data_IF_276278948570
#
_entry.id   IF_276278948570
#
_cell.length_a   1.000
_cell.length_b   1.000
_cell.length_c   1.000
_cell.angle_alpha   90.00
_cell.angle_beta   90.00
_cell.angle_gamma   90.00
#
_symmetry.space_group_name_H-M   'P 1'
#
loop_
_entity.id
_entity.type
_entity.pdbx_description
1 polymer ?
#
# COMPACT_ATOMS: atom_id res chain seq x y z
N UNK A 1 13.37 -7.87 -12.44
CA UNK A 1 12.22 -6.89 -12.05
C UNK A 1 12.57 -5.84 -10.69
N UNK A 2 11.75 -4.91 -11.18
CA UNK A 2 11.91 -3.49 -9.97
C UNK A 2 10.26 -4.44 -9.34
N UNK A 3 10.96 -4.48 -7.95
CA UNK A 3 9.48 -4.62 -7.03
C UNK A 3 9.55 -3.50 -6.25
N UNK A 4 9.60 -2.31 -6.10
CA UNK A 4 9.30 -1.27 -5.06
C UNK A 4 7.70 -0.72 -6.16
N UNK A 5 8.14 -0.68 -7.16
CA UNK A 5 6.44 -0.39 -7.91
C UNK A 5 5.83 -1.33 -8.31
N UNK A 6 5.74 -2.46 -8.76
CA UNK A 6 4.83 -3.35 -9.16
C UNK A 6 4.15 -4.17 -8.00
N UNK A 7 4.64 -4.11 -6.77
CA UNK A 7 4.01 -5.00 -6.12
C UNK A 7 2.57 -4.31 -5.28
N UNK A 8 2.24 -2.91 -5.61
CA UNK A 8 1.46 -2.48 -5.25
C UNK A 8 -0.24 -2.56 -5.96
N UNK A 9 0.17 -2.93 -7.70
CA UNK A 9 -0.93 -3.08 -8.36
C UNK A 9 -0.81 -3.82 -9.41
N UNK A 10 0.43 -4.36 -9.83
CA UNK A 10 0.41 -5.59 -10.85
C UNK A 10 0.74 -6.76 -10.16
N UNK A 11 1.31 -6.99 -9.25
CA UNK A 11 1.31 -7.93 -9.07
C UNK A 11 -0.12 -8.85 -7.99
N UNK A 12 -1.14 -7.90 -7.20
CA UNK A 12 -2.16 -7.82 -7.20
C UNK A 12 -2.84 -8.12 -8.45
N UNK A 13 -2.94 -7.73 -9.76
CA UNK A 13 -3.52 -7.92 -10.61
C UNK A 13 -3.18 -9.71 -11.10
N UNK A 14 -2.04 -9.50 -11.25
CA UNK A 14 -1.35 -10.93 -11.92
C UNK A 14 -2.03 -12.21 -11.06
N UNK A 15 -2.45 -12.25 -9.63
CA UNK A 15 -2.60 -12.91 -9.04
C UNK A 15 -4.17 -13.20 -9.55
N UNK A 16 -4.92 -12.47 -9.97
CA UNK A 16 -6.17 -12.59 -10.80
C UNK A 16 -6.23 -13.44 -12.10
N UNK A 17 -5.41 -13.00 -12.69
CA UNK A 17 -5.15 -13.23 -14.09
C UNK A 17 -4.22 -14.49 -15.13
N UNK A 18 -3.13 -14.83 -14.08
CA UNK A 18 -2.17 -15.44 -14.27
C UNK A 18 -1.38 -15.59 -13.28
N UNK A 19 -1.80 -16.82 -12.72
CA UNK A 19 -0.96 -17.20 -11.50
C UNK A 19 0.30 -17.93 -11.65
N UNK A 20 0.43 -18.56 -12.74
CA UNK A 20 1.96 -19.76 -13.55
C UNK A 20 3.22 -18.20 -13.20
N UNK A 21 2.58 -17.09 -13.68
CA UNK A 21 3.60 -16.22 -14.04
C UNK A 21 4.12 -15.76 -12.67
N UNK A 22 2.89 -15.41 -11.69
CA UNK A 22 3.61 -15.31 -10.27
C UNK A 22 3.80 -16.39 -9.65
N UNK A 23 4.13 -17.65 -9.96
CA UNK A 23 5.15 -18.82 -9.54
C UNK A 23 6.22 -18.99 -10.33
N UNK A 24 6.10 -18.79 -11.40
CA UNK A 24 7.73 -18.42 -12.23
C UNK A 24 8.19 -17.56 -11.46
N UNK A 25 7.67 -16.32 -10.90
CA UNK A 25 8.52 -14.94 -10.44
C UNK A 25 9.02 -15.68 -9.27
N UNK A 26 8.04 -15.67 -8.54
CA UNK A 26 8.36 -16.13 -7.17
C UNK A 26 9.92 -17.62 -7.06
N UNK A 27 9.86 -18.06 -8.24
CA UNK A 27 10.70 -19.24 -8.17
C UNK A 27 12.18 -18.46 -8.43
N UNK A 28 12.02 -17.74 -9.52
CA UNK A 28 13.23 -16.70 -9.93
C UNK A 28 13.73 -16.25 -8.98
N UNK A 29 12.73 -15.38 -7.62
CA UNK A 29 13.19 -14.89 -6.67
C UNK A 29 14.06 -15.69 -5.57
N UNK A 30 13.64 -16.65 -5.50
CA UNK A 30 14.22 -18.08 -4.53
C UNK A 30 15.85 -18.48 -5.62
N UNK A 31 15.80 -18.41 -6.46
CA UNK A 31 17.38 -18.44 -7.54
C UNK A 31 18.27 -17.37 -7.40
N UNK A 32 17.39 -16.54 -7.26
CA UNK A 32 18.35 -14.93 -7.14
C UNK A 32 18.68 -15.36 -5.45
N UNK A 33 18.19 -15.62 -4.58
CA UNK A 33 18.60 -15.83 -3.31
C UNK A 33 19.66 -17.26 -3.22
N UNK A 34 19.69 -18.51 -3.89
CA UNK A 34 20.35 -19.10 -3.54
C UNK A 34 21.71 -18.62 -4.09
N UNK A 35 21.63 -17.73 -4.89
CA UNK A 35 23.14 -17.10 -5.76
C UNK A 35 23.69 -16.05 -4.92
N UNK A 36 22.83 -14.98 -4.52
CA UNK A 36 23.20 -13.91 -3.58
C UNK A 36 23.08 -14.31 -2.30
N UNK A 37 22.15 -14.75 -1.86
CA UNK A 37 22.05 -14.90 -0.42
C UNK A 37 20.82 -13.51 0.17
N UNK A 38 20.46 -12.67 -0.99
CA UNK A 38 18.87 -12.26 -0.68
C UNK A 38 18.03 -12.11 -1.64
N UNK A 39 17.43 -11.69 -1.40
CA UNK A 39 15.39 -12.00 -2.38
C UNK A 39 15.97 -10.22 -2.77
N UNK A 40 15.42 -10.21 -4.33
CA UNK A 40 15.96 -9.26 -4.92
C UNK A 40 15.00 -7.84 -4.60
N UNK A 41 15.59 -6.63 -4.83
CA UNK A 41 15.21 -5.57 -4.61
C UNK A 41 14.73 -5.08 -6.19
N UNK A 42 15.65 -4.55 -6.79
CA UNK A 42 15.73 -3.76 -8.15
C UNK A 42 16.40 -4.55 -8.76
N UNK A 43 16.55 -5.62 -9.58
CA UNK A 43 17.71 -6.23 -10.25
C UNK A 43 17.44 -5.57 -11.72
N UNK A 44 18.52 -5.36 -12.10
CA UNK A 44 18.75 -4.95 -13.84
C UNK A 44 19.55 -5.82 -14.28
N UNK A 45 19.50 -6.02 -15.62
CA UNK A 45 20.09 -7.00 -16.29
C UNK A 45 20.79 -8.59 -15.62
N UNK A 46 21.64 -8.93 -15.15
CA UNK A 46 22.15 -9.92 -14.50
C UNK A 46 22.49 -9.49 -12.88
N UNK A 47 21.82 -8.52 -12.41
CA UNK A 47 22.51 -7.92 -11.02
C UNK A 47 21.58 -7.30 -10.27
N UNK A 48 21.76 -7.42 -9.10
CA UNK A 48 21.31 -6.40 -8.06
C UNK A 48 21.56 -5.08 -8.09
N UNK A 49 20.71 -4.12 -7.97
CA UNK A 49 21.39 -2.44 -8.16
C UNK A 49 21.16 -1.73 -6.85
N UNK A 50 20.17 -2.26 -6.10
CA UNK A 50 20.05 -1.41 -4.84
C UNK A 50 19.45 -0.31 -5.08
N UNK A 51 18.80 -0.03 -5.69
CA UNK A 51 18.12 1.27 -6.62
C UNK A 51 17.42 1.72 -5.05
N UNK A 52 16.34 1.12 -5.02
CA UNK A 52 15.15 1.39 -4.06
C UNK A 52 15.20 1.16 -3.21
N UNK A 53 14.43 1.09 -2.27
CA UNK A 53 14.15 1.12 -0.63
C UNK A 53 12.98 -0.21 -0.86
N UNK A 54 12.95 -0.58 0.36
CA UNK A 54 12.22 -1.82 0.63
C UNK A 54 12.68 -2.82 0.54
N UNK A 55 12.12 -4.41 0.86
CA UNK A 55 12.32 -5.57 0.36
C UNK A 55 11.17 -6.37 0.04
N UNK A 56 10.34 -5.57 -1.37
CA UNK A 56 9.32 -5.62 -1.55
C UNK A 56 8.72 -7.37 -1.95
N UNK A 57 9.96 -7.93 -2.48
CA UNK A 57 9.73 -9.47 -2.47
C UNK A 57 9.00 -10.27 -2.02
N UNK A 58 9.17 -9.70 -0.55
CA UNK A 58 8.17 -10.35 0.50
C UNK A 58 6.71 -10.23 0.90
N UNK A 59 6.68 -8.86 -0.19
CA UNK A 59 4.98 -8.68 -0.38
C UNK A 59 4.17 -9.62 -1.36
N UNK A 60 5.20 -9.65 -2.47
CA UNK A 60 4.88 -10.49 -3.66
C UNK A 60 4.80 -11.92 -3.38
N UNK A 61 5.53 -12.72 -2.13
CA UNK A 61 5.59 -13.88 -2.25
C UNK A 61 4.50 -13.94 -0.50
N UNK A 62 4.30 -13.21 -0.30
CA UNK A 62 2.86 -12.90 1.05
C UNK A 62 2.26 -13.16 0.24
N UNK A 63 1.73 -12.45 -0.58
CA UNK A 63 0.30 -12.22 -1.21
C UNK A 63 -0.49 -13.40 -1.58
N UNK A 64 0.80 -13.64 -2.54
CA UNK A 64 0.64 -15.54 -3.48
C UNK A 64 0.55 -16.10 -2.11
N UNK A 65 0.74 -16.91 -1.46
CA UNK A 65 1.06 -17.33 -0.69
C UNK A 65 -0.24 -17.56 0.15
N UNK A 66 -1.10 -16.34 0.75
CA UNK A 66 -2.17 -16.36 1.48
C UNK A 66 -3.15 -16.41 0.25
N UNK A 67 -3.53 -16.01 -1.01
CA UNK A 67 -3.99 -16.48 -1.87
C UNK A 67 -4.25 -17.84 -2.64
N UNK A 68 -3.17 -18.67 -1.86
CA UNK A 68 -2.92 -19.87 -2.19
C UNK A 68 -2.38 -20.33 -3.64
N UNK A 69 -1.65 -19.26 -3.96
CA UNK A 69 -0.40 -19.79 -4.88
C UNK A 69 0.84 -20.15 -4.64
N UNK A 70 0.93 -21.30 -4.80
CA UNK A 70 1.82 -22.05 -3.41
C UNK A 70 2.59 -22.84 -4.29
N UNK A 71 2.80 -22.93 -6.00
CA UNK A 71 4.07 -23.64 -6.42
C UNK A 71 5.22 -23.55 -6.71
N UNK A 72 5.84 -23.51 -5.10
CA UNK A 72 7.21 -22.72 -4.87
C UNK A 72 7.87 -23.35 -3.62
N UNK A 73 8.64 -23.10 -3.03
CA UNK A 73 9.10 -23.50 -1.83
C UNK A 73 9.23 -22.72 -0.58
N UNK A 74 8.20 -22.76 0.13
CA UNK A 74 7.29 -21.61 0.77
C UNK A 74 8.05 -21.73 2.24
N UNK A 75 8.65 -23.07 2.87
CA UNK A 75 9.76 -22.56 4.20
C UNK A 75 11.00 -22.11 3.58
N UNK A 76 11.19 -22.26 2.54
CA UNK A 76 12.88 -21.57 1.86
C UNK A 76 12.37 -19.84 1.66
N UNK A 77 11.12 -20.07 1.27
CA UNK A 77 10.55 -18.33 0.48
C UNK A 77 10.59 -17.63 2.13
N UNK A 78 10.20 -18.18 3.34
CA UNK A 78 9.76 -17.60 4.69
C UNK A 78 11.04 -17.47 5.12
N UNK A 79 12.31 -18.33 5.25
CA UNK A 79 13.80 -17.97 5.44
C UNK A 79 14.43 -16.91 4.72
N UNK A 80 14.30 -16.94 3.48
CA UNK A 80 14.54 -16.09 2.36
C UNK A 80 14.15 -14.58 2.60
N UNK A 81 12.50 -14.38 3.17
CA UNK A 81 12.07 -13.23 3.68
C UNK A 81 13.03 -12.56 4.91
N UNK A 82 12.83 -13.42 5.73
CA UNK A 82 13.43 -13.04 7.32
C UNK A 82 15.30 -12.58 6.74
N UNK A 83 15.89 -13.52 6.46
CA UNK A 83 17.40 -13.45 5.93
C UNK A 83 17.17 -11.71 5.24
N UNK A 84 16.34 -11.30 4.21
CA UNK A 84 16.36 -10.33 3.59
C UNK A 84 16.06 -9.10 4.30
N UNK A 85 15.13 -9.34 4.91
CA UNK A 85 14.92 -8.04 6.29
C UNK A 85 15.86 -7.63 7.17
N UNK A 86 16.87 -8.74 7.69
CA UNK A 86 18.03 -8.30 8.55
C UNK A 86 19.32 -7.74 7.72
N UNK A 87 19.41 -8.23 6.52
CA UNK A 87 20.68 -7.48 5.25
C UNK A 87 20.38 -6.42 5.01
N UNK A 88 19.43 -5.78 4.85
CA UNK A 88 18.72 -4.20 3.50
C UNK A 88 19.78 -3.58 4.70
N UNK A 89 20.56 -2.67 3.58
CA UNK A 89 21.61 -2.21 3.97
C UNK A 89 20.99 -0.63 4.11
N UNK A 90 19.63 -0.06 4.10
CA UNK A 90 19.36 1.18 3.85
C UNK A 90 18.85 1.56 5.42
N UNK A 91 19.97 1.35 6.23
CA UNK A 91 19.34 1.20 7.63
C UNK A 91 18.73 0.45 8.31
N UNK A 92 18.50 -0.53 8.20
CA UNK A 92 17.95 -1.86 8.96
C UNK A 92 18.22 -2.58 10.13
N UNK A 93 19.69 -1.93 9.90
CA UNK A 93 20.00 -2.02 11.26
C UNK A 93 19.93 -1.24 12.40
N UNK A 94 19.08 -0.20 12.14
CA UNK A 94 19.00 1.01 13.34
C UNK A 94 17.49 0.43 13.42
N UNK A 95 16.51 0.12 12.24
CA UNK A 95 15.32 -0.16 12.42
C UNK A 95 15.56 -1.66 12.96
N UNK A 96 16.28 -2.82 13.13
CA UNK A 96 15.87 -3.81 13.54
C UNK A 96 16.23 -3.55 15.57
N UNK A 97 16.99 -2.48 15.71
CA UNK A 97 17.53 -2.41 17.17
C UNK A 97 16.84 -1.28 18.02
N UNK A 98 16.70 -0.50 17.20
CA UNK A 98 16.18 1.11 17.84
C UNK A 98 14.50 1.29 17.31
N UNK A 99 13.96 0.44 15.92
CA UNK A 99 12.68 0.61 16.41
C UNK A 99 12.46 1.70 14.92
N UNK A 100 13.41 2.78 14.53
CA UNK A 100 13.37 3.84 13.77
C UNK A 100 15.12 3.85 13.05
N UNK A 101 14.33 4.70 12.34
CA UNK A 101 16.14 5.16 11.58
C UNK A 101 16.46 6.38 11.48
N UNK A 102 17.71 6.69 12.03
CA UNK A 102 17.94 8.05 12.75
C UNK A 102 18.41 9.00 11.42
N UNK A 103 17.48 9.99 10.74
CA UNK A 103 16.99 10.55 9.68
C UNK A 103 18.79 11.52 9.85
N UNK A 104 19.57 11.70 10.78
CA UNK A 104 21.02 12.51 10.63
C UNK A 104 22.03 11.37 10.50
N UNK A 105 21.85 9.98 10.45
CA UNK A 105 22.98 9.55 10.02
C UNK A 105 22.71 9.05 8.75
N UNK A 106 21.10 8.58 8.29
CA UNK A 106 20.76 7.70 6.85
C UNK A 106 19.86 8.33 6.21
N UNK A 107 19.95 8.81 4.85
CA UNK A 107 18.91 9.37 4.22
C UNK A 107 17.21 8.31 3.78
N UNK A 108 16.29 9.21 3.61
CA UNK A 108 15.29 8.18 3.17
C UNK A 108 14.61 7.69 4.52
N UNK A 109 15.34 8.14 5.89
CA UNK A 109 14.94 7.43 6.90
C UNK A 109 13.46 7.19 7.30
N UNK A 110 12.82 7.70 6.73
CA UNK A 110 10.93 7.83 7.00
C UNK A 110 10.59 6.60 5.92
N UNK A 111 10.59 6.69 4.38
CA UNK A 111 10.76 6.29 3.50
C UNK A 111 11.05 4.67 3.56
N UNK A 112 11.88 4.39 4.11
CA UNK A 112 12.64 3.05 4.07
C UNK A 112 11.90 2.34 5.66
N UNK A 113 11.69 3.68 6.51
CA UNK A 113 10.89 2.61 8.18
C UNK A 113 9.59 2.36 7.53
N UNK A 114 9.00 2.94 6.64
CA UNK A 114 7.85 3.03 6.63
C UNK A 114 7.31 1.37 5.70
N UNK A 115 7.92 1.54 4.92
CA UNK A 115 8.11 0.33 3.71
C UNK A 115 8.47 -0.54 4.62
N UNK A 116 9.74 -1.02 5.64
CA UNK A 116 10.01 -1.73 6.31
C UNK A 116 9.09 -2.81 7.33
N UNK A 117 8.37 -1.61 7.81
CA UNK A 117 7.06 -2.23 9.30
C UNK A 117 5.87 -2.58 7.94
N UNK A 118 6.16 -2.03 6.79
CA UNK A 118 4.84 -3.00 5.92
C UNK A 118 5.09 -4.43 5.23
N UNK A 119 6.59 -4.91 4.83
CA UNK A 119 7.62 -5.58 4.34
C UNK A 119 7.34 -6.80 5.65
N UNK A 120 7.47 -6.23 6.58
CA UNK A 120 7.60 -7.15 8.23
C UNK A 120 6.27 -7.69 8.63
N UNK A 121 5.08 -7.28 8.30
CA UNK A 121 3.80 -7.27 7.88
C UNK A 121 3.55 -8.53 7.20
N UNK A 122 3.94 -8.52 6.45
CA UNK A 122 4.07 -9.17 5.07
C UNK A 122 4.76 -10.57 5.70
N UNK A 123 5.92 -10.42 6.20
CA UNK A 123 6.30 -11.52 6.42
C UNK A 123 6.02 -12.23 8.19
N UNK A 124 5.22 -11.59 8.94
CA UNK A 124 4.06 -12.17 9.60
C UNK A 124 2.97 -13.02 9.21
N UNK A 125 2.37 -12.47 8.41
CA UNK A 125 1.25 -13.30 7.72
C UNK A 125 1.67 -13.83 7.70
N UNK A 126 2.67 -14.40 6.40
CA UNK A 126 2.99 -15.49 5.93
C UNK A 126 3.33 -16.47 6.53
N UNK A 127 4.34 -16.24 8.10
CA UNK A 127 4.73 -17.17 9.48
C UNK A 127 3.16 -17.29 10.04
N UNK A 128 2.14 -17.04 10.41
CA UNK A 128 0.88 -17.21 10.69
C UNK A 128 -0.01 -18.08 10.02
N UNK A 129 -0.04 -18.21 9.01
CA UNK A 129 -0.87 -18.82 7.75
C UNK A 129 0.08 -20.37 7.72
N UNK A 130 1.58 -20.28 8.03
CA UNK A 130 2.59 -21.65 7.80
C UNK A 130 2.47 -22.24 9.66
N UNK A 131 1.78 -21.24 10.44
CA UNK A 131 1.72 -21.50 11.92
C UNK A 131 2.92 -21.47 12.60
N UNK A 132 3.74 -20.93 12.76
CA UNK A 132 5.35 -20.43 12.61
C UNK A 132 5.03 -19.32 13.65
N UNK A 133 5.00 -19.35 14.70
CA UNK A 133 4.33 -18.80 16.29
C UNK A 133 4.90 -17.64 16.36
N UNK A 134 6.26 -17.95 16.38
CA UNK A 134 7.76 -17.22 16.98
C UNK A 134 8.08 -16.34 16.07
N UNK A 135 7.84 -16.31 14.84
CA UNK A 135 8.55 -15.59 13.64
C UNK A 135 7.03 -14.48 13.80
N UNK A 136 5.62 -14.99 13.44
CA UNK A 136 4.87 -14.20 13.61
C UNK A 136 5.09 -13.21 14.39
N UNK A 137 5.25 -13.77 16.03
CA UNK A 137 5.52 -12.54 17.22
C UNK A 137 6.14 -11.42 16.60
N UNK A 138 7.78 -11.94 16.48
CA UNK A 138 8.92 -10.61 15.96
C UNK A 138 8.66 -10.12 14.94
N UNK A 139 7.76 -10.56 13.71
CA UNK A 139 7.66 -9.46 12.55
C UNK A 139 6.39 -8.55 13.11
N UNK A 140 5.44 -9.45 13.36
CA UNK A 140 3.75 -8.16 13.75
C UNK A 140 4.64 -7.01 14.88
N UNK A 141 5.19 -7.72 15.52
CA UNK A 141 5.77 -6.18 16.46
C UNK A 141 6.52 -5.24 16.01
N UNK A 142 7.87 -5.92 14.92
CA UNK A 142 8.32 -4.49 14.47
C UNK A 142 7.54 -3.95 13.10
N UNK A 143 6.14 -4.56 12.68
CA UNK A 143 5.37 -4.28 11.96
C UNK A 143 5.21 -2.78 12.66
N UNK A 144 4.72 -2.18 13.78
CA UNK A 144 4.40 -1.58 14.02
C UNK A 144 4.95 -0.64 14.57
N UNK A 145 6.69 -0.44 14.04
CA UNK A 145 7.47 0.74 14.28
C UNK A 145 7.21 2.26 13.53
N UNK A 146 5.98 1.98 12.27
CA UNK A 146 6.03 3.03 12.12
C UNK A 146 5.25 4.08 12.69
N UNK A 147 5.18 3.97 14.18
CA UNK A 147 4.35 5.12 14.98
C UNK A 147 5.50 5.85 16.20
N UNK A 148 6.75 4.85 15.37
CA UNK A 148 8.01 5.94 16.37
C UNK A 148 8.46 7.17 15.64
N UNK A 149 8.00 7.49 14.38
CA UNK A 149 8.33 8.28 13.44
C UNK A 149 7.03 9.18 13.19
N UNK A 150 6.14 8.87 14.03
CA UNK A 150 4.68 9.88 13.41
C UNK A 150 5.00 10.80 14.67
N UNK A 151 4.97 12.17 14.13
CA UNK A 151 4.76 13.52 14.81
C UNK A 151 3.47 13.57 15.16
N UNK A 152 2.61 13.54 15.96
CA UNK A 152 1.55 13.91 16.23
C UNK A 152 1.47 15.57 16.76
N UNK A 153 2.34 16.37 16.79
CA UNK A 153 2.28 17.88 16.51
C UNK A 153 2.14 18.89 14.89
N UNK A 154 2.31 17.76 14.34
CA UNK A 154 2.78 18.15 13.19
C UNK A 154 1.63 17.19 12.04
N UNK A 155 1.11 15.97 12.54
CA UNK A 155 0.37 14.55 11.94
C UNK A 155 0.86 14.18 10.52
N UNK A 156 2.21 14.37 10.63
CA UNK A 156 3.54 13.55 9.31
C UNK A 156 4.08 12.70 10.66
N UNK A 157 4.48 11.77 9.18
CA UNK A 157 5.91 10.93 9.51
C UNK A 157 6.91 11.61 9.36
N UNK A 158 8.00 11.70 10.28
CA UNK A 158 9.01 12.56 10.56
C UNK A 158 10.10 12.22 10.70
N UNK A 159 11.72 12.91 10.45
CA UNK A 159 12.23 12.56 10.62
C UNK A 159 12.95 12.51 12.09
N UNK A 160 13.53 11.43 12.68
CA UNK A 160 13.76 11.38 13.91
C UNK A 160 15.07 10.92 14.00
N UNK A 161 16.04 11.97 14.48
CA UNK A 161 17.59 12.05 14.94
C UNK A 161 17.78 11.13 15.92
N UNK A 162 19.01 10.67 15.98
CA UNK A 162 19.47 9.37 17.30
C UNK A 162 19.33 10.27 18.37
N UNK A 163 19.49 11.34 18.68
CA UNK A 163 19.12 11.70 19.59
C UNK A 163 17.75 12.00 20.34
N UNK A 164 16.75 11.10 19.59
CA UNK A 164 15.21 11.05 19.73
C UNK A 164 14.70 12.32 19.30
N UNK A 165 14.96 13.39 19.13
CA UNK A 165 15.06 14.89 18.49
C UNK A 165 14.26 14.59 17.57
N UNK A 166 13.18 15.38 17.23
CA UNK A 166 12.61 15.72 15.49
C UNK A 166 13.46 15.77 14.85
N UNK A 167 13.79 16.18 13.36
CA UNK A 167 14.53 16.90 12.33
C UNK A 167 13.94 18.06 12.41
N UNK A 168 14.98 19.20 12.45
CA UNK A 168 14.28 20.71 12.60
C UNK A 168 15.28 21.18 11.32
N UNK A 169 14.61 22.62 10.76
CA UNK A 169 13.54 22.83 10.60
C UNK A 169 12.74 21.36 9.76
N UNK A 170 11.45 21.53 10.24
CA UNK A 170 10.45 20.87 9.72
C UNK A 170 9.76 21.55 7.69
N UNK A 171 10.42 20.57 7.01
CA UNK A 171 9.73 21.73 5.80
C UNK A 171 8.79 20.24 5.15
N UNK A 172 6.98 20.04 4.88
CA UNK A 172 6.55 19.32 4.47
C UNK A 172 6.55 18.89 2.79
N UNK A 173 7.00 20.18 2.46
CA UNK A 173 6.59 20.23 1.17
C UNK A 173 8.54 20.57 0.61
N UNK A 174 9.40 19.97 1.40
CA UNK A 174 10.87 19.77 0.61
C UNK A 174 11.40 17.79 -0.02
N UNK A 175 11.43 18.07 -1.13
CA UNK A 175 11.78 17.12 -1.46
C UNK A 175 12.87 16.22 -1.41
N UNK A 176 13.01 14.88 -0.75
CA UNK A 176 14.25 13.86 -0.63
C UNK A 176 14.70 14.25 0.94
N UNK A 177 15.73 13.94 1.59
CA UNK A 177 16.20 13.36 2.71
C UNK A 177 15.48 12.83 3.47
N UNK A 178 14.67 12.73 4.11
CA UNK A 178 13.93 11.64 4.75
C UNK A 178 12.87 10.95 3.98
N UNK A 179 12.41 11.31 2.64
CA UNK A 179 11.55 10.74 2.02
C UNK A 179 11.95 10.01 0.89
N UNK A 180 11.74 9.42 0.37
CA UNK A 180 12.27 8.66 -1.15
C UNK A 180 11.28 8.93 -2.22
N UNK A 181 11.83 9.77 -3.53
CA UNK A 181 11.25 10.89 -4.54
C UNK A 181 10.33 11.54 -3.93
N UNK A 182 10.00 12.00 -2.87
CA UNK A 182 9.29 12.26 -2.35
C UNK A 182 9.13 13.28 -1.40
N UNK A 183 8.05 13.82 -0.82
CA UNK A 183 7.82 15.30 -0.28
C UNK A 183 7.06 14.17 1.24
N UNK A 184 7.44 14.86 2.43
CA UNK A 184 6.28 14.31 3.34
C UNK A 184 5.33 13.90 3.23
N UNK A 185 4.11 15.00 2.19
CA UNK A 185 3.20 14.92 1.74
C UNK A 185 2.76 12.97 1.34
N UNK A 186 3.48 12.29 0.17
CA UNK A 186 3.10 11.48 -0.39
C UNK A 186 3.53 10.22 0.53
N UNK A 187 4.32 10.44 1.67
CA UNK A 187 4.32 9.42 2.55
C UNK A 187 3.82 9.52 4.23
N UNK A 188 2.79 10.38 4.24
CA UNK A 188 1.88 11.39 5.47
C UNK A 188 0.80 9.85 5.22
N UNK A 189 0.96 8.81 4.69
CA UNK A 189 -0.08 8.11 4.45
C UNK A 189 0.24 6.44 3.77
N UNK A 190 1.41 5.98 4.11
CA UNK A 190 1.93 4.79 3.74
C UNK A 190 1.89 3.79 4.95
N UNK A 191 0.82 3.47 5.51
CA UNK A 191 1.00 2.89 6.45
C UNK A 191 -0.48 1.71 5.95
N UNK A 192 -0.17 0.94 4.54
CA UNK A 192 -1.71 0.02 4.26
C UNK A 192 -2.14 -0.99 4.86
N UNK A 193 -0.68 -1.23 5.41
CA UNK A 193 -1.60 -2.65 6.58
C UNK A 193 -2.06 -2.39 7.97
N UNK A 194 -2.25 -0.99 8.34
CA UNK A 194 -2.59 -0.81 9.28
C UNK A 194 -2.72 0.77 9.23
N UNK A 195 -4.01 1.14 8.67
CA UNK A 195 -4.97 2.07 8.43
C UNK A 195 -5.72 2.60 9.77
N UNK A 196 -6.44 1.56 10.03
CA UNK A 196 -6.78 2.02 11.36
C UNK A 196 -5.91 2.70 12.57
N UNK A 197 -4.65 2.47 12.89
CA UNK A 197 -3.33 2.64 13.32
C UNK A 197 -3.26 4.07 13.21
N UNK A 198 -3.05 4.31 11.74
CA UNK A 198 -3.13 5.44 11.31
C UNK A 198 -3.71 6.79 11.94
N UNK A 199 -5.14 6.35 11.77
CA UNK A 199 -6.82 6.79 12.16
C UNK A 199 -6.58 7.20 13.13
N UNK A 200 -5.61 6.59 14.30
CA UNK A 200 -5.57 6.69 15.89
C UNK A 200 -4.60 7.63 15.96
N UNK A 201 -3.39 7.56 15.53
CA UNK A 201 -2.55 8.93 15.56
C UNK A 201 -2.63 10.03 15.14
N UNK A 202 -3.73 10.31 13.81
CA UNK A 202 -4.22 11.14 13.67
C UNK A 202 -5.01 11.98 14.41
N UNK A 203 -5.79 11.29 15.36
CA UNK A 203 -6.61 12.15 16.03
C UNK A 203 -8.27 11.49 16.01
N UNK A 204 -8.30 10.59 14.96
CA UNK A 204 -9.77 10.11 14.56
C UNK A 204 -10.16 10.27 13.32
N UNK A 205 -11.23 9.73 12.83
CA UNK A 205 -11.68 9.88 11.48
C UNK A 205 -11.70 10.77 10.94
N UNK A 206 -12.49 11.81 11.59
CA UNK A 206 -12.72 13.22 11.25
C UNK A 206 -11.75 13.83 10.85
N UNK A 207 -10.48 14.07 11.63
CA UNK A 207 -9.18 14.35 11.17
C UNK A 207 -8.15 13.35 10.33
N UNK A 208 -8.31 12.25 10.19
CA UNK A 208 -7.62 11.79 9.33
C UNK A 208 -8.64 11.84 7.78
N UNK A 209 -10.00 12.27 7.64
CA UNK A 209 -11.06 12.55 6.30
C UNK A 209 -9.95 14.16 6.33
N UNK A 210 -10.25 14.98 7.09
CA UNK A 210 -9.66 16.48 7.09
C UNK A 210 -8.21 16.34 6.34
N UNK A 211 -7.09 15.31 6.90
CA UNK A 211 -5.75 15.42 6.37
C UNK A 211 -5.80 14.74 4.55
N UNK A 212 -6.70 13.63 4.58
CA UNK A 212 -7.22 12.83 2.91
C UNK A 212 -7.42 14.21 2.03
N UNK A 213 -8.15 15.24 2.46
CA UNK A 213 -9.23 16.41 2.11
C UNK A 213 -7.95 17.15 1.77
N UNK A 214 -6.84 17.51 2.72
CA UNK A 214 -5.59 18.39 2.70
C UNK A 214 -4.89 18.01 1.57
N UNK A 215 -4.44 16.88 1.37
CA UNK A 215 -3.80 16.57 0.22
C UNK A 215 -4.31 16.71 -1.21
N UNK A 216 -4.98 16.81 -1.44
CA UNK A 216 -5.68 16.64 -2.63
C UNK A 216 -6.09 18.16 -2.88
N UNK A 217 -6.31 19.32 -1.67
CA UNK A 217 -6.43 20.38 -2.04
C UNK A 217 -5.59 21.59 -1.65
N UNK A 218 -4.30 20.90 -1.33
CA UNK A 218 -3.04 21.77 -0.76
C UNK A 218 -2.66 22.30 -1.80
N UNK A 219 -2.50 23.43 -2.68
CA UNK A 219 -1.69 24.29 -3.52
C UNK A 219 -0.99 24.95 -3.30
N UNK A 220 0.10 24.28 -3.11
CA UNK A 220 1.42 24.95 -2.59
C UNK A 220 2.94 24.24 -3.43
N UNK A 221 3.65 25.06 -3.81
CA UNK A 221 4.58 24.97 -4.79
C UNK A 221 5.88 23.96 -3.83
N UNK A 222 6.12 22.72 -4.40
CA UNK A 222 7.20 22.08 -3.54
C UNK A 222 8.38 22.36 -4.14
N UNK A 223 9.43 22.05 -3.25
CA UNK A 223 10.51 22.81 -2.13
C UNK A 223 11.67 21.79 -3.06
N UNK A 224 12.15 21.97 -3.96
CA UNK A 224 13.20 21.04 -4.82
C UNK A 224 12.63 20.66 -6.11
N UNK A 225 13.78 19.76 -6.95
CA UNK A 225 13.50 19.21 -8.02
C UNK A 225 13.60 17.79 -8.09
N UNK A 226 12.60 17.34 -8.72
CA UNK A 226 12.53 16.00 -8.87
C UNK A 226 11.69 15.32 -9.98
N UNK A 227 12.20 14.57 -10.92
CA UNK A 227 11.90 14.51 -12.33
C UNK A 227 10.15 13.66 -11.79
N UNK A 228 10.39 12.49 -11.19
CA UNK A 228 9.34 11.91 -10.88
C UNK A 228 7.90 12.54 -10.01
N UNK A 229 8.34 13.44 -9.51
CA UNK A 229 6.88 14.26 -9.20
C UNK A 229 6.72 15.37 -10.53
N UNK A 230 4.94 14.31 -11.08
CA UNK A 230 4.32 14.56 -12.03
C UNK A 230 3.09 13.87 -11.62
N UNK A 231 2.07 14.81 -12.80
CA UNK A 231 0.09 14.57 -12.16
C UNK A 231 0.12 14.81 -10.82
N UNK A 232 0.23 16.00 -10.86
CA UNK A 232 -0.03 16.94 -9.10
C UNK A 232 -1.42 16.60 -9.40
N UNK A 233 -2.37 16.82 -8.25
CA UNK A 233 -3.48 17.23 -7.72
C UNK A 233 -3.44 17.89 -6.38
N UNK A 234 -3.34 18.87 -5.94
CA UNK A 234 -2.88 19.57 -4.70
C UNK A 234 -1.08 19.11 -4.87
N UNK A 235 -1.27 18.28 -3.34
CA UNK A 235 0.13 17.47 -3.02
C UNK A 235 0.29 16.01 -3.45
N UNK A 236 -1.00 15.58 -3.81
CA UNK A 236 -0.90 13.89 -4.37
C UNK A 236 -0.11 14.08 -5.55
N UNK A 237 0.39 13.24 -6.05
CA UNK A 237 1.61 13.10 -7.15
C UNK A 237 1.15 11.74 -7.58
N UNK A 238 0.29 11.39 -8.92
CA UNK A 238 0.39 10.28 -9.30
C UNK A 238 1.72 9.62 -10.13
N UNK A 239 2.09 10.24 -10.76
CA UNK A 239 3.36 9.78 -11.59
C UNK A 239 4.65 9.12 -10.93
N UNK A 240 4.25 9.22 -9.29
CA UNK A 240 5.09 8.25 -8.68
C UNK A 240 4.30 7.51 -7.22
N UNK A 241 4.72 6.12 -7.24
CA UNK A 241 4.32 4.92 -6.39
C UNK A 241 3.69 5.59 -5.18
N UNK A 242 4.29 5.81 -4.06
CA UNK A 242 4.12 6.28 -2.72
C UNK A 242 2.87 7.03 -2.69
N UNK A 243 1.92 7.55 -3.43
CA UNK A 243 0.17 8.20 -3.61
C UNK A 243 -0.31 7.26 -4.09
N UNK A 244 -0.31 6.35 -4.87
CA UNK A 244 -1.02 5.38 -5.63
C UNK A 244 -2.33 4.97 -4.90
N UNK A 245 -2.12 4.58 -3.40
CA UNK A 245 -3.39 4.32 -2.63
C UNK A 245 -3.78 5.27 -2.02
N UNK A 246 -3.71 6.25 -2.20
CA UNK A 246 -4.28 7.60 -1.06
C UNK A 246 -5.61 7.87 -1.70
N UNK A 247 -6.29 7.56 -2.62
CA UNK A 247 -7.44 7.87 -3.15
C UNK A 247 -8.68 6.70 -3.05
N UNK A 248 -7.98 5.91 -2.18
CA UNK A 248 -8.92 4.42 -1.61
C UNK A 248 -8.97 4.88 0.16
N UNK A 249 -8.37 5.13 0.38
CA UNK A 249 -8.26 5.38 1.96
C UNK A 249 -9.72 6.06 2.85
N UNK A 250 -10.19 6.54 2.16
CA UNK A 250 -11.74 7.41 2.46
C UNK A 250 -12.97 5.92 2.82
N UNK A 251 -12.10 4.88 2.15
CA UNK A 251 -13.01 3.42 2.28
C UNK A 251 -12.72 3.52 3.27
N UNK A 252 -12.21 3.04 4.33
CA UNK A 252 -11.14 2.86 5.53
C UNK A 252 -11.92 3.85 7.23
N UNK A 253 -12.73 5.17 6.54
CA UNK A 253 -13.36 6.01 7.36
C UNK A 253 -14.70 6.19 7.21
N UNK A 254 -15.38 5.49 6.21
CA UNK A 254 -17.07 5.36 6.20
C UNK A 254 -17.24 6.82 5.00
N UNK A 255 -16.24 7.07 4.62
CA UNK A 255 -16.27 8.18 2.85
C UNK A 255 -16.25 7.10 2.08
N UNK A 256 -17.19 6.30 1.41
CA UNK A 256 -16.62 5.62 0.31
C UNK A 256 -16.95 6.58 -1.27
N UNK A 257 -17.53 7.22 -1.16
CA UNK A 257 -17.89 8.09 -2.08
C UNK A 257 -16.62 8.97 -2.45
N UNK A 258 -16.24 9.53 -1.53
CA UNK A 258 -14.87 10.10 -1.71
C UNK A 258 -14.04 9.62 -2.45
N UNK A 259 -13.81 8.54 -2.18
CA UNK A 259 -13.43 7.72 -3.21
C UNK A 259 -13.84 7.04 -4.27
N UNK A 260 -14.74 7.17 -4.89
CA UNK A 260 -15.33 7.21 -5.84
C UNK A 260 -15.41 8.58 -6.60
N UNK A 261 -15.09 9.42 -6.28
CA UNK A 261 -15.07 10.91 -6.95
C UNK A 261 -13.85 10.89 -7.09
N UNK A 262 -12.65 10.87 -6.42
CA UNK A 262 -10.93 10.96 -6.81
C UNK A 262 -10.98 9.81 -7.65
N UNK A 263 -11.30 8.42 -7.30
CA UNK A 263 -10.26 7.43 -8.67
C UNK A 263 -10.95 7.95 -9.84
N UNK A 264 -12.00 8.22 -9.74
CA UNK A 264 -12.38 8.76 -11.64
C UNK A 264 -12.03 10.31 -11.49
N UNK A 265 -11.63 11.14 -11.07
CA UNK A 265 -10.92 12.27 -11.26
C UNK A 265 -9.79 11.66 -12.03
N UNK A 266 -8.25 10.90 -10.84
CA UNK A 266 -7.66 10.26 -11.88
C UNK A 266 -7.51 9.17 -12.65
N UNK A 267 -8.63 8.79 -12.84
CA UNK A 267 -8.39 7.39 -14.27
C UNK A 267 -8.77 8.56 -15.48
N UNK A 268 -9.23 10.23 -15.10
CA UNK A 268 -9.49 10.40 -16.43
C UNK A 268 -8.79 11.79 -16.94
N UNK A 269 -8.17 12.23 -15.65
CA UNK A 269 -6.91 13.40 -15.65
C UNK A 269 -5.66 12.77 -16.03
N UNK A 270 -5.52 11.27 -15.53
CA UNK A 270 -3.95 11.39 -15.71
C UNK A 270 -3.69 10.09 -16.81
N UNK A 271 -4.70 9.51 -17.76
CA UNK A 271 -4.63 8.52 -18.45
C UNK A 271 -5.16 9.10 -19.78
N UNK A 272 -4.34 9.06 -20.57
CA UNK A 272 -5.32 9.66 -21.89
C UNK A 272 -4.95 8.62 -23.42
N UNK A 273 -5.54 8.37 -24.45
CA UNK A 273 -5.84 7.58 -25.30
C UNK A 273 -4.76 7.99 -26.27
N UNK A 274 -3.63 8.49 -26.19
CA UNK A 274 -2.13 8.83 -26.64
C UNK A 274 -0.67 7.79 -26.48
N UNK A 275 0.42 8.20 -27.49
CA UNK A 275 0.91 7.36 -27.16
C UNK A 275 1.58 8.02 -25.70
N UNK A 276 1.55 9.40 -24.94
CA UNK A 276 1.99 9.84 -23.83
C UNK A 276 0.92 9.71 -22.92
N UNK A 277 0.18 8.87 -23.13
CA UNK A 277 -1.08 8.36 -22.33
C UNK A 277 -0.97 8.51 -20.89
N UNK A 278 -0.20 7.84 -20.72
CA UNK A 278 0.58 7.57 -19.32
C UNK A 278 1.32 8.99 -18.41
N UNK A 279 0.77 9.51 -17.28
CA UNK A 279 1.24 10.55 -16.55
C UNK A 279 2.85 9.85 -15.93
N UNK A 280 3.70 10.34 -16.29
CA UNK A 280 5.40 9.93 -15.50
C UNK A 280 5.64 8.55 -15.76
N UNK A 281 6.61 7.85 -15.39
CA UNK A 281 7.00 6.59 -16.08
C UNK A 281 5.73 5.41 -16.19
N UNK A 282 5.87 4.93 -16.21
CA UNK A 282 4.68 2.94 -16.26
C UNK A 282 5.33 2.51 -15.19
N UNK A 283 6.74 2.06 -14.89
CA UNK A 283 7.06 1.25 -13.55
C UNK A 283 7.06 0.20 -13.79
N UNK A 284 7.43 -0.31 -15.13
CA UNK A 284 7.71 -2.18 -14.97
C UNK A 284 5.88 -2.68 -14.70
N UNK A 285 4.72 -2.45 -15.01
CA UNK A 285 3.48 -1.98 -15.48
C UNK A 285 2.39 -1.56 -14.39
N UNK A 286 3.05 -1.40 -13.17
CA UNK A 286 2.70 -0.20 -12.27
C UNK A 286 1.64 0.78 -12.69
N UNK A 287 1.89 1.31 -13.39
CA UNK A 287 0.94 2.15 -13.90
C UNK A 287 -0.37 1.83 -14.65
N UNK A 288 0.09 0.57 -15.53
CA UNK A 288 -1.11 0.39 -16.41
C UNK A 288 -1.89 -0.83 -15.26
N UNK A 289 -1.61 -0.92 -14.51
CA UNK A 289 -2.07 -2.25 -13.33
C UNK A 289 -3.05 -1.06 -12.87
N UNK A 290 -2.34 -0.40 -12.01
CA UNK A 290 -3.34 1.10 -11.57
C UNK A 290 -4.47 1.52 -12.42
N UNK A 291 -4.25 1.20 -13.34
CA UNK A 291 -5.61 1.91 -14.37
C UNK A 291 -5.96 0.63 -14.40
N UNK A 292 -6.19 -0.11 -15.01
CA UNK A 292 -6.56 -1.53 -14.98
C UNK A 292 -7.83 -1.94 -13.82
N UNK A 293 -7.28 -2.29 -12.58
CA UNK A 293 -7.65 -2.46 -11.28
C UNK A 293 -8.65 -1.54 -11.14
N UNK A 294 -8.39 0.24 -11.12
CA UNK A 294 -9.60 1.04 -10.86
C UNK A 294 -10.58 1.07 -11.74
N UNK A 295 -10.20 0.68 -13.29
CA UNK A 295 -11.52 0.75 -14.43
C UNK A 295 -12.18 -0.28 -13.73
N UNK A 296 -11.77 -1.38 -13.54
CA UNK A 296 -12.58 -2.74 -13.00
C UNK A 296 -13.55 -2.12 -12.04
N UNK A 297 -13.18 -0.68 -10.63
CA UNK A 297 -13.55 -0.70 -9.92
C UNK A 297 -13.69 -1.15 -8.11
N UNK A 298 -11.96 -1.59 -8.57
CA UNK A 298 -11.02 -2.77 -7.56
C UNK A 298 -10.02 -1.79 -7.33
N UNK A 299 -9.48 -1.67 -6.09
CA UNK A 299 -7.68 -1.34 -5.81
C UNK A 299 -7.14 -2.24 -4.61
N UNK A 300 -5.99 -2.90 -5.15
CA UNK A 300 -5.74 -3.49 -3.38
C UNK A 300 -4.58 -2.45 -2.95
N UNK A 301 -5.44 -1.94 -1.87
CA UNK A 301 -4.46 -1.30 -0.84
C UNK A 301 -3.39 -1.87 0.04
N UNK A 302 -3.22 -3.18 0.15
CA UNK A 302 -2.41 -3.98 1.27
C UNK A 302 -2.53 -5.11 0.79
N UNK A 303 -1.28 -5.63 -0.37
CA UNK A 303 -1.08 -6.90 -1.03
C UNK A 303 -0.93 -7.48 0.18
N UNK A 304 -1.38 -8.69 0.54
CA UNK A 304 -1.43 -9.54 1.47
C UNK A 304 -2.84 -9.87 2.69
N UNK A 305 -3.42 -8.86 2.32
CA UNK A 305 -4.60 -8.81 2.78
C UNK A 305 -5.73 -9.98 2.40
N UNK A 306 -5.94 -10.29 1.57
CA UNK A 306 -6.61 -10.89 0.52
C UNK A 306 -8.07 -10.06 -0.17
N UNK A 307 -8.04 -8.79 0.45
CA UNK A 307 -9.09 -7.57 -0.05
C UNK A 307 -8.80 -6.73 -1.14
N UNK A 308 -10.01 -6.56 -2.09
CA UNK A 308 -9.46 -5.39 -3.01
C UNK A 308 -10.43 -4.46 -2.52
N UNK A 309 -10.36 -3.32 -2.30
CA UNK A 309 -11.29 -2.38 -1.88
C UNK A 309 -11.76 -1.47 -3.16
N UNK A 310 -13.33 -1.76 -2.94
CA UNK A 310 -14.34 -1.14 -3.92
C UNK A 310 -14.23 0.62 -4.35
N UNK A 311 -14.10 0.44 -6.08
CA UNK A 311 -14.44 2.00 -6.35
C UNK A 311 -15.51 2.09 -7.37
N UNK A 312 -15.32 3.06 -8.30
CA UNK A 312 -16.79 3.28 -9.16
C UNK A 312 -15.65 2.74 -10.80
N UNK A 313 -16.32 1.53 -11.45
CA UNK A 313 -15.85 1.06 -12.91
C UNK A 313 -16.13 2.04 -13.53
N UNK A 314 -14.92 2.58 -14.58
CA UNK A 314 -14.68 3.43 -15.81
C UNK A 314 -15.84 2.97 -16.86
N UNK A 315 -16.04 1.52 -16.95
CA UNK A 315 -16.74 0.70 -18.53
C UNK A 315 -17.92 0.05 -17.41
N UNK A 316 -19.48 0.27 -18.80
CA UNK A 316 -20.24 -0.43 -18.40
C UNK A 316 -19.96 -2.19 -18.10
N UNK A 317 -19.22 -2.66 -19.41
CA UNK A 317 -18.81 -3.95 -19.37
C UNK A 317 -17.40 -4.35 -18.85
N UNK A 318 -16.96 -4.79 -17.97
CA UNK A 318 -15.52 -5.44 -18.43
C UNK A 318 -15.81 -7.06 -17.96
N UNK A 319 -14.88 -7.79 -18.80
CA UNK A 319 -15.11 -9.03 -18.71
C UNK A 319 -13.58 -9.73 -18.41
N UNK A 320 -13.42 -10.35 -17.34
CA UNK A 320 -11.70 -11.05 -16.86
C UNK A 320 -11.95 -12.79 -16.86
N UNK A 321 -11.00 -12.93 -17.46
CA UNK A 321 -10.66 -14.23 -17.95
C UNK A 321 -9.56 -14.64 -16.50
N UNK A 322 -10.09 -15.44 -15.28
CA UNK A 322 -9.13 -15.67 -14.56
C UNK A 322 -8.66 -16.73 -14.49
N UNK A 323 -7.54 -16.67 -13.83
CA UNK A 323 -6.39 -17.78 -14.09
C UNK A 323 -6.90 -19.29 -13.27
N UNK A 324 -7.87 -19.20 -13.25
CA UNK A 324 -8.45 -20.88 -12.73
C UNK A 324 -9.41 -21.24 -13.71
N UNK A 325 -9.53 -20.43 -15.18
CA UNK A 325 -10.29 -20.93 -16.02
C UNK A 325 -11.92 -19.95 -15.78
N UNK A 326 -12.43 -19.65 -14.84
CA UNK A 326 -13.34 -19.01 -14.83
C UNK A 326 -13.31 -17.44 -15.22
N UNK A 327 -14.29 -16.99 -15.36
CA UNK A 327 -14.67 -15.73 -15.91
C UNK A 327 -15.39 -14.96 -14.59
N UNK A 328 -15.40 -13.63 -14.60
CA UNK A 328 -15.62 -12.47 -13.69
C UNK A 328 -16.03 -11.76 -14.98
N UNK A 329 -17.54 -10.96 -14.82
CA UNK A 329 -18.14 -10.22 -15.51
C UNK A 329 -18.40 -9.06 -14.72
N UNK A 330 -18.47 -7.74 -14.97
CA UNK A 330 -18.35 -6.61 -14.20
C UNK A 330 -19.13 -5.76 -14.84
N UNK A 331 -19.71 -5.49 -14.34
CA UNK A 331 -21.38 -4.37 -14.97
C UNK A 331 -21.49 -3.36 -14.22
N UNK A 332 -21.87 -2.24 -15.16
CA UNK A 332 -21.97 -0.78 -13.87
C UNK A 332 -22.81 -0.21 -15.10
N UNK A 333 -24.12 0.62 -14.47
CA UNK A 333 -24.81 1.41 -15.13
C UNK A 333 -24.51 2.79 -15.64
N UNK A 334 -24.12 3.08 -16.91
CA UNK A 334 -23.82 4.33 -17.61
C UNK A 334 -23.19 4.82 -16.30
N UNK A 335 -21.53 4.57 -16.50
CA UNK A 335 -20.33 4.66 -15.62
C UNK A 335 -19.70 5.90 -16.21
N UNK A 336 -20.23 6.42 -17.07
CA UNK A 336 -19.75 7.51 -17.98
C UNK A 336 -20.33 8.80 -17.16
N UNK A 337 -21.68 8.66 -16.45
CA UNK A 337 -22.38 9.89 -15.89
C UNK A 337 -22.60 9.93 -14.44
N UNK A 338 -22.24 8.45 -14.28
CA UNK A 338 -22.74 8.01 -12.87
C UNK A 338 -21.34 7.20 -12.34
N UNK A 339 -21.05 8.26 -11.27
CA UNK A 339 -19.95 8.36 -10.43
C UNK A 339 -19.96 7.12 -8.89
N UNK A 340 -21.03 7.07 -8.75
CA UNK A 340 -21.14 6.57 -6.96
C UNK A 340 -21.83 5.50 -7.05
N UNK A 341 -21.56 4.48 -5.70
CA UNK A 341 -22.18 3.09 -5.86
C UNK A 341 -23.34 3.48 -4.66
N UNK A 342 -24.19 3.03 -5.30
CA UNK A 342 -25.60 2.54 -4.37
C UNK A 342 -25.62 1.53 -3.78
N UNK A 343 -25.07 0.54 -4.51
CA UNK A 343 -25.83 -0.84 -4.40
C UNK A 343 -24.44 -1.79 -5.24
N UNK A 344 -23.69 -2.79 -4.61
CA UNK A 344 -22.98 -3.57 -5.12
C UNK A 344 -23.95 -4.93 -4.88
N UNK A 345 -23.68 -6.26 -6.09
CA UNK A 345 -24.16 -7.78 -5.86
C UNK A 345 -22.80 -8.48 -6.89
N UNK A 346 -22.88 -9.24 -6.21
CA UNK A 346 -21.76 -10.35 -6.56
C UNK A 346 -23.18 -11.67 -6.91
N UNK A 347 -22.76 -12.36 -8.16
CA UNK A 347 -24.50 -13.07 -8.14
C UNK A 347 -25.46 -13.01 -7.85
N UNK A 348 -25.61 -11.82 -7.66
CA UNK A 348 -27.10 -11.46 -6.84
C UNK A 348 -27.15 -11.90 -5.14
N UNK A 349 -26.34 -11.47 -4.73
CA UNK A 349 -26.13 -11.43 -3.64
C UNK A 349 -25.50 -9.69 -3.03
N UNK A 350 -26.04 -9.14 -2.66
CA UNK A 350 -25.84 -7.67 -2.07
C UNK A 350 -23.91 -7.60 -1.38
N UNK A 351 -23.66 -6.82 -1.43
CA UNK A 351 -22.28 -6.50 -0.77
C UNK A 351 -22.27 -5.40 -0.30
N UNK A 352 -22.18 -5.17 0.82
CA UNK A 352 -21.94 -4.10 1.96
C UNK A 352 -20.62 -3.31 2.78
N UNK A 353 -20.15 -4.30 1.91
CA UNK A 353 -18.48 -3.77 2.56
C UNK A 353 -18.20 -2.82 1.94
N UNK A 354 -16.70 -1.85 1.67
CA UNK A 354 -15.63 -1.30 0.79
C UNK A 354 -15.33 -1.75 0.16
N UNK A 355 -14.92 -3.29 0.35
CA UNK A 355 -14.19 -4.35 -0.16
C UNK A 355 -14.86 -5.98 -0.71
N UNK A 356 -13.78 -6.40 -1.42
CA UNK A 356 -14.24 -7.62 -2.02
C UNK A 356 -12.96 -8.68 -1.97
N UNK A 357 -13.48 -10.07 -1.27
CA UNK A 357 -12.20 -10.58 -0.95
C UNK A 357 -11.68 -11.57 -2.20
N UNK A 358 -10.38 -11.54 -2.42
CA UNK A 358 -9.86 -12.50 -3.50
C UNK A 358 -10.43 -14.06 -3.67
N UNK A 359 -11.06 -14.45 -2.98
CA UNK A 359 -11.57 -15.69 -3.17
C UNK A 359 -13.19 -15.43 -3.75
N UNK A 360 -13.65 -14.91 -3.83
CA UNK A 360 -15.34 -14.15 -4.13
C UNK A 360 -14.90 -13.52 -5.70
N UNK A 361 -13.73 -13.05 -5.72
CA UNK A 361 -13.30 -12.48 -7.08
C UNK A 361 -13.03 -13.83 -8.02
N UNK A 362 -12.43 -14.80 -7.61
CA UNK A 362 -11.79 -15.77 -7.95
C UNK A 362 -12.64 -16.94 -8.02
N UNK A 363 -13.99 -16.60 -7.72
CA UNK A 363 -15.53 -17.72 -7.95
C UNK A 363 -16.01 -17.41 -9.29
N UNK A 364 -15.68 -16.01 -9.53
CA UNK A 364 -16.05 -15.71 -11.31
C UNK A 364 -17.75 -15.28 -10.98
N UNK A 365 -18.04 -15.22 -12.05
CA UNK A 365 -20.07 -15.06 -12.27
C UNK A 365 -19.96 -13.55 -12.24
N UNK A 366 -21.07 -12.81 -11.56
CA UNK A 366 -21.01 -11.44 -12.12
C UNK A 366 -21.01 -10.55 -10.62
N UNK A 367 -20.10 -9.58 -10.95
CA UNK A 367 -20.06 -8.12 -10.19
C UNK A 367 -20.73 -7.32 -11.12
N UNK A 368 -21.91 -6.70 -9.75
CA UNK A 368 -23.01 -5.81 -10.58
C UNK A 368 -22.62 -4.38 -9.30
N UNK A 369 -22.47 -3.22 -10.33
CA UNK A 369 -22.43 -1.78 -9.72
C UNK A 369 -23.58 -1.26 -10.11
N UNK A 370 -24.75 -0.74 -9.52
CA UNK A 370 -25.88 0.06 -9.48
C UNK A 370 -25.01 1.64 -9.39
N UNK A 371 -25.21 2.20 -9.77
CA UNK A 371 -24.59 3.81 -9.73
C UNK A 371 -25.15 5.18 -10.21
N UNK A 372 -25.20 5.62 -9.40
CA UNK A 372 -25.72 7.47 -9.43
C UNK A 372 -24.91 8.39 -9.92
N UNK A 373 -25.53 9.55 -10.35
CA UNK A 373 -24.75 11.10 -10.49
C UNK A 373 -24.60 11.62 -8.90
N UNK A 374 -25.40 10.94 -8.06
CA UNK A 374 -25.33 12.00 -6.94
C UNK A 374 -24.65 11.28 -5.76
N UNK A 375 -23.72 11.68 -5.18
CA UNK A 375 -23.12 10.58 -3.85
C UNK A 375 -24.05 9.65 -2.88
N UNK A 376 -23.52 8.95 -2.51
CA UNK A 376 -24.36 8.21 -2.00
C UNK A 376 -23.46 7.79 -0.38
N UNK A 377 -23.97 9.19 1.15
CA UNK A 377 -23.26 9.27 1.81
C UNK A 377 -23.93 7.81 3.05
N UNK A 378 -24.72 7.30 2.72
CA UNK A 378 -25.14 6.29 3.61
C UNK A 378 -25.06 5.12 3.73
N UNK A 379 -23.86 4.30 2.41
CA UNK A 379 -23.64 3.17 2.33
C UNK A 379 -21.76 2.93 2.52
N UNK A 380 -21.82 2.27 3.32
CA UNK A 380 -20.40 1.03 3.92
C UNK A 380 -19.97 2.90 4.72
N UNK A 381 -20.77 3.50 5.73
CA UNK A 381 -20.52 4.27 6.60
C UNK A 381 -20.04 3.25 8.03
N UNK A 382 -20.64 2.30 8.56
CA UNK A 382 -20.62 1.48 9.42
C UNK A 382 -19.33 0.92 9.44
N UNK A 383 -18.33 0.68 10.83
CA UNK A 383 -17.21 0.42 10.89
C UNK A 383 -16.74 -1.21 10.42
N UNK A 384 -18.00 -1.80 10.66
CA UNK A 384 -17.75 -3.51 9.67
C UNK A 384 -17.48 -3.54 8.58
N UNK A 385 -18.04 -2.51 7.62
CA UNK A 385 -17.59 -2.33 6.20
C UNK A 385 -16.41 -1.73 5.46
N UNK A 386 -15.34 -0.97 6.98
CA UNK A 386 -14.30 -0.68 6.14
C UNK A 386 -13.78 -1.90 5.92
N UNK A 387 -12.24 -1.86 5.24
CA UNK A 387 -11.23 -3.08 4.66
C UNK A 387 -10.60 -3.25 5.81
N UNK A 388 -9.84 -4.46 5.86
CA UNK A 388 -8.80 -5.29 6.88
C UNK A 388 -7.54 -3.89 7.30
N UNK A 389 -7.60 -3.71 8.50
CA UNK A 389 -6.39 -3.13 9.50
C UNK A 389 -5.90 -4.04 10.15
N UNK A 390 -4.78 -3.90 11.22
CA UNK A 390 -3.81 -4.60 11.83
C UNK A 390 -4.48 -4.70 13.21
N UNK A 391 -5.03 -3.13 13.63
CA UNK A 391 -5.02 -2.87 14.50
C UNK A 391 -6.80 -2.27 15.02
N UNK A 392 -7.31 -2.98 13.76
CA UNK A 392 -8.92 -2.63 13.85
C UNK A 392 -9.65 -2.50 15.62
N UNK A 393 -9.01 -3.54 16.31
CA UNK A 393 -10.02 -3.83 17.91
C UNK A 393 -8.74 -3.35 18.94
N UNK A 394 -7.61 -2.75 18.32
CA UNK A 394 -6.87 -2.51 19.33
C UNK A 394 -6.64 -0.76 19.65
N UNK A 395 -6.29 -0.28 20.89
CA UNK A 395 -5.38 0.79 20.54
C UNK A 395 -4.46 1.29 20.53
N UNK A 396 -3.90 2.42 19.45
CA UNK A 396 -2.16 2.19 18.91
C UNK A 396 -2.39 3.73 19.74
N UNK A 397 -1.32 4.05 20.61
CA UNK A 397 -0.64 5.64 21.49
C UNK A 397 0.63 5.95 20.58
N UNK A 398 1.18 6.88 20.59
CA UNK A 398 2.56 7.42 20.27
C UNK A 398 3.34 7.22 21.62
N UNK A 399 4.74 6.18 21.91
CA UNK A 399 5.17 5.62 22.76
C UNK A 399 5.60 6.68 23.78
N UNK A 400 5.57 7.06 24.65
CA UNK A 400 6.13 7.34 25.47
C UNK A 400 7.21 7.39 25.91
N UNK A 401 8.28 8.21 25.35
CA UNK A 401 9.75 8.30 25.69
C UNK A 401 10.23 8.94 26.67
N UNK A 402 10.87 8.09 27.51
CA UNK A 402 11.18 8.81 28.18
C UNK A 402 12.66 8.99 28.19
N UNK A 403 12.84 10.30 28.24
CA UNK A 403 14.24 11.62 28.02
C UNK A 403 15.30 11.12 28.51
N UNK A 404 15.22 10.60 30.11
CA UNK A 404 16.72 10.01 30.63
C UNK A 404 17.14 9.11 30.65
N UNK A 405 16.80 8.12 29.94
CA UNK A 405 16.81 6.30 29.18
C UNK A 405 17.36 6.69 27.83
N UNK A 406 17.24 7.79 26.62
CA UNK A 406 18.09 7.42 25.54
C UNK A 406 17.56 6.34 24.55
N UNK A 407 16.30 5.69 24.87
CA UNK A 407 16.02 4.44 24.70
C UNK A 407 14.16 4.63 24.19
N UNK A 408 14.33 4.17 23.07
CA UNK A 408 12.73 3.91 22.67
C UNK A 408 12.66 2.63 22.84
N UNK A 409 11.37 2.50 23.37
CA UNK A 409 11.01 0.97 23.85
C UNK A 409 9.92 0.77 22.76
N UNK A 410 9.87 0.26 22.62
CA UNK A 410 8.77 -0.43 20.75
C UNK A 410 7.57 0.26 21.03
N UNK A 411 7.01 0.02 20.18
CA UNK A 411 5.39 0.82 19.93
C UNK A 411 4.57 -0.15 20.78
N UNK A 412 3.82 0.19 22.05
CA UNK A 412 3.14 -0.54 22.47
C UNK A 412 1.52 -0.43 21.46
N UNK A 413 0.97 -1.68 21.08
CA UNK A 413 -0.65 -1.94 20.58
C UNK A 413 -1.14 -2.75 21.66
N UNK A 414 -1.69 -2.25 22.20
CA UNK A 414 -2.66 -2.86 23.78
C UNK A 414 -4.34 -3.29 23.28
#
# INVERSE_FOLDING_TARGET
FSLWDPFRAWNPLMTLIDTDLVNHMINSFLDIYDASGELPIWPLSAGETGTMIGYHSVSVIADAYLKGIRSFDAEKALEAMMISSDKNKKGSDFYVKYGFIPSNIKRESVSCLLEYAYDDWCIARMAQEMGKEDIYKKYIERSQNYINVFDGATRFFRGKRMDGNWESPFNPLAVGRAYTEATAWQYRFFVPHDVNGMIQLFGGKEEFVAALDDIFNTDAEIHGNLVDITGLIGQYVHGNEPSHHIAYLYNYVGEPWKTQKMSRRLLNEMYHPTPEGIIGNEDCGQMSAWYILSSMGLYSVCPGSNEYVLTTPLFEKVVVHLANGRTLTILANDPQKNIYITKVELNGKQIDTNFITYDCLMGGGELRFTLSDKPNKSRGTAEQTAPYSYTRDKVVSIPYVDKDLNLFQGSVVV
#
